data_IF_385910361035
#
_entry.id   IF_385910361035
#
_cell.length_a   1.000
_cell.length_b   1.000
_cell.length_c   1.000
_cell.angle_alpha   90.00
_cell.angle_beta   90.00
_cell.angle_gamma   90.00
#
_symmetry.space_group_name_H-M   'P 1'
#
loop_
_entity.id
_entity.type
_entity.pdbx_description
1 polymer ?
#
# COMPACT_ATOMS: atom_id res chain seq x y z
N UNK A 1 14.79 -8.60 -0.19
CA UNK A 1 15.34 -7.07 -1.19
C UNK A 1 14.88 -5.92 -0.06
N UNK A 2 14.22 -6.49 1.52
CA UNK A 2 14.51 -5.30 2.37
C UNK A 2 15.26 -5.23 3.34
N UNK A 3 15.73 -5.94 3.69
CA UNK A 3 17.48 -6.49 4.04
C UNK A 3 18.83 -5.82 3.72
N UNK A 4 18.57 -5.51 2.81
CA UNK A 4 20.17 -5.29 2.04
C UNK A 4 20.91 -4.08 2.95
N UNK A 5 22.29 -4.10 2.63
CA UNK A 5 23.16 -3.43 3.56
C UNK A 5 23.48 -1.90 2.80
N UNK A 6 22.70 -1.59 1.26
CA UNK A 6 22.67 -0.41 1.29
C UNK A 6 21.23 0.13 1.74
N UNK A 7 19.88 -0.34 2.08
CA UNK A 7 19.20 -0.19 3.18
C UNK A 7 19.48 0.29 4.71
N UNK A 8 20.66 -0.60 5.15
CA UNK A 8 21.12 -0.51 5.92
C UNK A 8 21.90 1.16 6.16
N UNK A 9 22.54 1.46 5.71
CA UNK A 9 23.41 2.73 5.15
C UNK A 9 22.74 4.18 4.42
N UNK A 10 21.36 3.81 4.13
CA UNK A 10 20.71 4.86 4.23
C UNK A 10 19.49 4.96 5.36
N UNK A 11 19.25 3.95 6.21
CA UNK A 11 18.68 4.36 7.10
C UNK A 11 19.35 4.96 8.07
N UNK A 12 20.93 5.44 8.31
CA UNK A 12 21.68 5.79 9.85
C UNK A 12 22.00 7.18 9.12
N UNK A 13 21.12 7.79 7.70
CA UNK A 13 21.04 9.13 6.81
C UNK A 13 19.53 9.77 7.72
N UNK A 14 18.85 8.81 8.03
CA UNK A 14 17.16 9.17 8.13
C UNK A 14 17.07 8.82 9.32
N UNK A 15 17.73 8.32 10.11
CA UNK A 15 17.25 7.47 11.50
C UNK A 15 16.20 9.18 12.37
N UNK A 16 16.58 10.17 11.70
CA UNK A 16 15.67 11.11 12.96
C UNK A 16 14.50 11.49 12.30
N UNK A 17 14.11 11.47 11.09
CA UNK A 17 13.29 11.56 10.44
C UNK A 17 12.12 10.28 9.53
N UNK A 18 12.55 9.23 9.59
CA UNK A 18 12.10 7.88 8.99
C UNK A 18 12.22 6.45 10.59
N UNK A 19 11.75 6.17 10.83
CA UNK A 19 11.47 4.62 11.45
C UNK A 19 11.60 3.69 10.94
N UNK A 20 12.39 2.54 10.66
CA UNK A 20 11.75 1.42 10.23
C UNK A 20 11.51 0.40 10.94
N UNK A 21 10.02 0.09 10.72
CA UNK A 21 8.98 -1.42 11.44
C UNK A 21 9.55 -2.20 10.75
N UNK A 22 10.02 -3.28 10.85
CA UNK A 22 10.01 -4.76 10.26
C UNK A 22 9.05 -5.91 11.42
N UNK A 23 8.01 -6.10 10.29
CA UNK A 23 7.26 -7.67 10.48
C UNK A 23 8.05 -8.61 10.53
N UNK A 24 7.47 -9.62 11.53
CA UNK A 24 7.22 -10.84 11.36
C UNK A 24 7.53 -11.95 9.88
N UNK A 25 8.56 -12.94 9.83
CA UNK A 25 8.18 -13.16 8.73
C UNK A 25 6.76 -13.88 8.16
N UNK A 26 6.03 -13.83 7.10
CA UNK A 26 4.86 -14.30 6.73
C UNK A 26 3.59 -13.47 7.30
N UNK A 27 3.85 -12.39 7.50
CA UNK A 27 2.56 -11.65 8.80
C UNK A 27 1.94 -11.12 7.82
N UNK A 28 1.38 -11.11 6.26
CA UNK A 28 0.47 -10.07 5.68
C UNK A 28 -0.72 -9.51 6.53
N UNK A 29 -1.11 -9.88 7.09
CA UNK A 29 -1.93 -9.36 8.31
C UNK A 29 -1.76 -8.05 8.91
N UNK A 30 -0.10 -8.16 8.97
CA UNK A 30 0.39 -6.88 9.76
C UNK A 30 0.75 -5.91 8.99
N UNK A 31 0.51 -6.09 7.14
CA UNK A 31 1.24 -5.33 6.53
C UNK A 31 -0.13 -4.43 6.18
N UNK A 32 -0.56 -3.58 6.41
CA UNK A 32 -1.60 -2.53 5.81
C UNK A 32 -1.81 -2.14 4.57
N UNK A 33 -0.45 -2.27 3.53
CA UNK A 33 -0.70 -2.00 2.21
C UNK A 33 -1.08 -3.40 1.64
N UNK A 34 -1.14 -4.34 2.07
CA UNK A 34 -2.10 -5.44 1.58
C UNK A 34 -3.33 -5.46 1.52
N UNK A 35 -3.95 -4.76 3.09
CA UNK A 35 -5.53 -4.75 2.83
C UNK A 35 -5.61 -3.68 1.96
N UNK A 36 -5.30 -2.07 1.48
CA UNK A 36 -5.02 -1.78 0.65
C UNK A 36 -4.88 -2.16 -0.68
N UNK A 37 -3.98 -2.84 -1.18
CA UNK A 37 -4.16 -4.09 -2.12
C UNK A 37 -5.77 -4.71 -2.48
N UNK A 38 -5.90 -5.26 -1.53
CA UNK A 38 -7.62 -6.37 -1.46
C UNK A 38 -8.45 -5.39 -1.63
N UNK A 39 -8.63 -4.01 -1.10
CA UNK A 39 -9.96 -3.17 -1.73
C UNK A 39 -9.78 -2.47 -2.99
N UNK A 40 -8.10 -2.24 -3.62
CA UNK A 40 -8.42 -1.61 -4.79
C UNK A 40 -8.25 -3.11 -5.94
N UNK A 41 -7.92 -4.42 -5.37
CA UNK A 41 -8.67 -5.48 -6.05
C UNK A 41 -10.01 -5.57 -6.43
N UNK A 42 -10.77 -5.05 -5.00
CA UNK A 42 -12.28 -5.39 -5.06
C UNK A 42 -12.95 -4.52 -5.68
N UNK A 43 -12.47 -2.94 -5.47
CA UNK A 43 -13.17 -2.12 -6.82
C UNK A 43 -13.11 -2.02 -7.99
N UNK A 44 -11.29 -2.23 -8.14
CA UNK A 44 -11.05 -1.65 -9.70
C UNK A 44 -10.99 -2.88 -10.39
N UNK A 45 -9.90 -3.80 -10.15
CA UNK A 45 -9.72 -5.32 -11.18
C UNK A 45 -10.93 -6.20 -11.04
N UNK A 46 -11.66 -6.22 -9.59
CA UNK A 46 -12.21 -7.91 -9.51
C UNK A 46 -13.40 -7.22 -10.58
N UNK A 47 -14.00 -8.31 -11.08
CA UNK A 47 -14.64 -8.38 -12.53
C UNK A 47 -14.74 -7.20 -13.68
N UNK A 48 -13.47 -6.83 -13.46
CA UNK A 48 -13.61 -5.29 -14.46
C UNK A 48 -12.08 -5.47 -15.53
N UNK A 49 -12.76 -5.22 -16.78
CA UNK A 49 -12.08 -5.81 -17.87
C UNK A 49 -11.19 -4.27 -18.34
N UNK A 50 -10.28 -4.29 -18.04
CA UNK A 50 -9.23 -3.38 -18.37
C UNK A 50 -8.77 -3.15 -20.28
N UNK A 51 -8.97 -2.52 -21.16
CA UNK A 51 -8.29 -3.02 -22.72
C UNK A 51 -7.14 -2.43 -22.37
N UNK A 52 -6.69 -1.78 -21.55
CA UNK A 52 -5.00 -1.11 -22.01
C UNK A 52 -4.67 -1.27 -20.72
N UNK A 53 -3.32 -1.16 -20.73
CA UNK A 53 -2.69 -0.84 -19.13
C UNK A 53 -3.15 0.56 -18.88
N UNK A 54 -2.72 1.37 -19.85
CA UNK A 54 -2.99 2.80 -19.37
C UNK A 54 -4.56 2.81 -19.08
N UNK A 55 -5.73 2.76 -19.64
CA UNK A 55 -6.96 2.36 -19.13
C UNK A 55 -7.30 2.09 -17.38
N UNK A 56 -6.66 1.26 -17.05
CA UNK A 56 -6.40 0.71 -15.73
C UNK A 56 -5.13 1.33 -15.08
N UNK A 57 -4.38 2.14 -15.54
CA UNK A 57 -3.88 3.26 -14.50
C UNK A 57 -4.41 4.35 -14.29
N UNK A 58 -5.09 4.52 -15.12
CA UNK A 58 -6.15 5.88 -14.72
C UNK A 58 -7.40 6.00 -14.08
N UNK A 59 -7.74 4.72 -14.13
CA UNK A 59 -8.82 4.42 -13.04
C UNK A 59 -8.44 4.14 -11.58
N UNK A 60 -6.85 3.18 -11.54
CA UNK A 60 -6.04 3.00 -10.08
C UNK A 60 -5.97 4.61 -9.37
N UNK A 61 -5.62 5.46 -10.24
CA UNK A 61 -4.80 6.75 -10.28
C UNK A 61 -6.14 7.36 -9.29
N UNK A 62 -7.51 7.65 -10.10
CA UNK A 62 -8.95 8.29 -10.12
C UNK A 62 -9.27 7.72 -8.80
N UNK A 63 -9.20 6.37 -8.73
CA UNK A 63 -9.40 5.72 -7.14
C UNK A 63 -8.93 6.18 -6.31
N UNK A 64 -6.73 6.21 -5.94
CA UNK A 64 -6.42 6.67 -5.07
C UNK A 64 -6.54 7.73 -5.17
N UNK A 65 -6.52 8.97 -5.73
CA UNK A 65 -6.96 10.10 -5.46
C UNK A 65 -7.73 10.36 -4.43
N UNK A 66 -8.78 9.77 -4.90
CA UNK A 66 -10.52 9.48 -3.98
C UNK A 66 -9.99 9.29 -2.32
N UNK A 67 -9.23 8.06 -2.19
CA UNK A 67 -8.68 7.80 -0.57
C UNK A 67 -7.54 9.10 -0.10
N UNK A 68 -7.11 9.82 -0.88
CA UNK A 68 -6.20 10.94 -0.01
C UNK A 68 -7.20 12.22 1.14
N UNK A 69 -8.78 12.06 0.76
CA UNK A 69 -9.26 12.62 1.81
C UNK A 69 -9.78 12.01 2.74
N UNK A 70 -9.75 12.44 3.97
CA UNK A 70 -10.43 11.78 5.39
C UNK A 70 -11.78 11.11 5.24
N UNK A 71 -11.12 9.31 5.03
CA UNK A 71 -11.64 8.10 4.34
C UNK A 71 -12.06 7.30 5.56
N UNK A 72 -13.22 7.37 6.01
CA UNK A 72 -13.63 5.97 7.01
C UNK A 72 -13.64 4.55 6.65
N UNK A 73 -14.13 4.59 5.53
CA UNK A 73 -13.34 3.51 4.98
C UNK A 73 -12.07 2.51 4.84
N UNK A 74 -11.44 3.57 4.29
CA UNK A 74 -10.17 3.35 4.87
C UNK A 74 -9.38 3.25 5.67
N UNK A 75 -9.87 3.69 6.86
CA UNK A 75 -9.58 3.72 8.18
C UNK A 75 -9.95 2.49 8.58
N UNK A 76 -10.90 1.92 8.30
CA UNK A 76 -12.18 0.59 8.70
C UNK A 76 -11.01 -0.31 8.58
N UNK A 77 -11.30 -0.41 6.99
CA UNK A 77 -10.57 -1.53 6.32
C UNK A 77 -9.37 -1.72 6.50
N UNK A 78 -8.32 -1.09 6.77
CA UNK A 78 -6.78 -0.32 6.59
C UNK A 78 -6.45 0.11 8.25
N UNK A 79 -7.39 -0.57 9.17
CA UNK A 79 -6.69 -0.22 10.64
C UNK A 79 -6.22 -2.00 11.17
N UNK A 80 -5.54 -1.47 12.36
CA UNK A 80 -4.96 -3.16 13.26
C UNK A 80 -6.02 -2.14 14.31
N UNK A 81 -7.28 -3.40 15.05
CA UNK A 81 -8.42 -3.06 15.67
C UNK A 81 -9.23 -2.50 15.37
#
# INVERSE_FOLDING_TARGET
MHHAKIIQKFQSLVQKRLELIFLPPYSPKLNLIEQLWKFTREWITHNKFHPTLDGLLKDLRAFLEGLKVPNEEVKSRCCFY
#
